data_IF_601205356998
#
_entry.id   IF_601205356998
#
_cell.length_a   1.000
_cell.length_b   1.000
_cell.length_c   1.000
_cell.angle_alpha   90.00
_cell.angle_beta   90.00
_cell.angle_gamma   90.00
#
_symmetry.space_group_name_H-M   'P 1'
#
loop_
_entity.id
_entity.type
_entity.pdbx_description
1 polymer ?
#
# COMPACT_ATOMS: atom_id res chain seq x y z
N UNK A 1 -18.54 43.13 13.13
CA UNK A 1 -17.37 42.45 12.79
C UNK A 1 -18.95 41.08 12.43
N UNK A 2 -19.13 40.87 10.81
CA UNK A 2 -19.97 39.85 10.87
C UNK A 2 -19.46 38.70 11.06
N UNK A 3 -18.55 37.88 12.37
CA UNK A 3 -17.51 36.71 12.12
C UNK A 3 -18.59 35.35 11.64
N UNK A 4 -19.26 35.28 10.63
CA UNK A 4 -20.02 33.85 10.58
C UNK A 4 -18.46 33.51 10.37
N UNK A 5 -17.99 32.10 10.54
CA UNK A 5 -17.17 31.18 10.59
C UNK A 5 -17.45 30.39 9.38
N UNK A 6 -16.07 30.35 8.70
CA UNK A 6 -15.82 29.60 7.61
C UNK A 6 -16.25 28.44 7.77
N UNK A 7 -16.80 28.01 6.70
CA UNK A 7 -17.52 26.87 6.75
C UNK A 7 -16.80 25.81 5.34
N UNK A 8 -15.69 24.96 5.56
CA UNK A 8 -14.53 24.19 5.20
C UNK A 8 -15.05 22.56 5.36
N UNK A 9 -15.28 22.21 3.72
CA UNK A 9 -15.44 20.73 3.55
C UNK A 9 -14.35 20.29 3.26
N UNK A 10 -13.71 18.59 3.71
CA UNK A 10 -12.37 18.26 3.37
C UNK A 10 -13.00 16.79 2.97
N UNK A 11 -12.91 16.43 1.50
CA UNK A 11 -13.50 15.19 1.28
C UNK A 11 -12.21 14.42 0.45
N UNK A 12 -11.82 13.56 1.13
CA UNK A 12 -11.12 12.07 0.82
C UNK A 12 -11.43 11.33 0.26
N UNK A 13 -11.07 11.13 -1.17
CA UNK A 13 -11.63 9.83 -2.52
C UNK A 13 -10.43 8.63 -1.73
N UNK A 14 -11.19 7.62 -1.39
CA UNK A 14 -10.16 6.27 -1.35
C UNK A 14 -10.49 5.22 -2.31
N UNK A 15 -9.51 5.09 -3.38
CA UNK A 15 -9.96 4.38 -4.04
C UNK A 15 -8.61 3.33 -4.85
N UNK A 16 -8.60 2.02 -5.10
CA UNK A 16 -7.93 1.63 -5.62
C UNK A 16 -8.68 0.81 -6.64
N UNK A 17 -7.77 0.38 -7.98
CA UNK A 17 -8.31 -0.54 -8.98
C UNK A 17 -8.63 -2.05 -8.83
N UNK A 18 -9.45 -2.44 -9.01
CA UNK A 18 -9.40 -4.10 -8.61
C UNK A 18 -8.58 -4.81 -9.05
N UNK A 19 -7.64 -5.46 -8.40
CA UNK A 19 -6.53 -5.92 -8.52
C UNK A 19 -6.08 -7.91 -8.49
N UNK A 20 -7.79 -8.22 -8.18
CA UNK A 20 -7.59 -9.58 -8.18
C UNK A 20 -7.94 -9.90 -10.03
N UNK A 21 -6.69 -10.72 -10.22
CA UNK A 21 -7.38 -11.41 -11.73
C UNK A 21 -8.26 -12.39 -11.23
N UNK A 22 -9.02 -12.32 -12.15
CA UNK A 22 -10.47 -13.36 -11.55
C UNK A 22 -10.20 -14.86 -12.48
N UNK A 23 -9.05 -14.86 -13.06
CA UNK A 23 -8.86 -15.88 -14.22
C UNK A 23 -7.89 -16.99 -13.28
N UNK A 24 -7.07 -16.46 -12.26
CA UNK A 24 -6.18 -17.20 -11.25
C UNK A 24 -6.21 -16.95 -9.73
N UNK A 25 -7.05 -15.95 -9.62
CA UNK A 25 -7.35 -15.63 -8.06
C UNK A 25 -6.13 -14.73 -7.26
N UNK A 26 -5.40 -14.34 -8.38
CA UNK A 26 -3.77 -13.74 -7.51
C UNK A 26 -4.11 -12.48 -7.84
N UNK A 27 -3.60 -11.99 -6.82
CA UNK A 27 -3.98 -10.51 -6.61
C UNK A 27 -2.44 -10.17 -7.24
N UNK A 28 -2.71 -8.80 -8.30
CA UNK A 28 -1.59 -8.80 -8.85
C UNK A 28 -1.00 -7.40 -8.81
N UNK A 29 -0.73 -6.79 -7.78
CA UNK A 29 -0.43 -5.90 -7.26
C UNK A 29 -1.07 -5.74 -5.50
N UNK A 30 0.16 -5.03 -4.88
CA UNK A 30 0.07 -5.22 -3.51
C UNK A 30 -0.40 -3.76 -2.78
N UNK A 31 -1.10 -2.69 -3.88
CA UNK A 31 -1.47 -1.45 -3.12
C UNK A 31 -2.25 -1.43 -2.18
N UNK A 32 -3.56 -2.39 -2.24
CA UNK A 32 -4.88 -2.43 -1.36
C UNK A 32 -3.85 -3.03 -0.09
N UNK A 33 -3.26 -3.82 0.19
CA UNK A 33 -2.29 -3.99 1.20
C UNK A 33 -1.24 -2.89 1.67
N UNK A 34 -0.59 -2.29 0.90
CA UNK A 34 0.59 -1.16 1.44
C UNK A 34 -0.38 0.09 1.67
N UNK A 35 -1.73 0.80 0.76
CA UNK A 35 -2.06 1.36 1.03
C UNK A 35 -2.91 1.51 2.60
N UNK A 36 -3.70 0.29 2.65
CA UNK A 36 -4.29 0.32 3.97
C UNK A 36 -3.21 0.22 5.04
N UNK A 37 -1.91 0.38 5.55
CA UNK A 37 -1.04 0.23 6.20
C UNK A 37 -0.61 1.48 6.59
N UNK A 38 -0.62 2.35 5.57
CA UNK A 38 -0.09 3.55 5.12
C UNK A 38 -0.72 4.90 5.17
N UNK A 39 -2.30 4.60 4.58
CA UNK A 39 -3.05 5.76 4.24
C UNK A 39 -4.43 5.38 4.88
N UNK A 40 -5.15 4.73 4.32
CA UNK A 40 -6.34 4.24 4.60
C UNK A 40 -6.95 4.17 6.26
N UNK A 41 -5.95 3.51 7.03
CA UNK A 41 -6.05 3.36 8.59
C UNK A 41 -5.65 4.60 9.13
N UNK A 42 -4.53 5.34 8.68
CA UNK A 42 -3.48 6.62 9.76
C UNK A 42 -4.43 7.45 9.40
N UNK A 43 -5.29 7.94 8.49
CA UNK A 43 -6.42 9.06 7.85
C UNK A 43 -7.38 9.24 8.85
N UNK A 44 -8.20 7.81 8.99
CA UNK A 44 -8.92 7.63 9.66
C UNK A 44 -8.96 7.76 11.16
N UNK A 45 -8.03 6.87 11.81
CA UNK A 45 -7.18 7.02 13.09
C UNK A 45 -6.72 8.28 14.10
N UNK A 46 -6.10 9.30 12.92
CA UNK A 46 -5.54 10.62 13.52
C UNK A 46 -6.77 11.35 14.22
N UNK A 47 -8.19 11.32 13.96
CA UNK A 47 -9.25 11.76 14.23
C UNK A 47 -9.73 11.23 15.48
N UNK A 48 -8.51 10.64 16.19
CA UNK A 48 -8.89 9.95 17.60
C UNK A 48 -8.39 10.79 18.35
N UNK A 49 -7.18 11.61 17.94
CA UNK A 49 -6.39 12.92 18.52
C UNK A 49 -7.49 14.42 18.27
N UNK A 50 -7.76 14.49 17.34
CA UNK A 50 -9.23 15.36 16.85
C UNK A 50 -10.45 15.23 17.14
N UNK A 51 -11.24 15.49 18.45
CA UNK A 51 -12.00 14.74 18.41
C UNK A 51 -12.88 15.83 17.71
N UNK A 52 -13.06 17.44 17.82
CA UNK A 52 -13.53 17.93 17.16
C UNK A 52 -13.98 18.17 15.68
N UNK A 53 -12.78 18.01 15.09
CA UNK A 53 -12.26 17.70 13.55
C UNK A 53 -13.36 16.67 12.91
N UNK A 54 -14.03 17.19 12.08
CA UNK A 54 -15.26 16.64 10.97
C UNK A 54 -14.27 16.28 9.76
N UNK A 55 -14.52 15.18 8.71
CA UNK A 55 -13.90 14.85 7.79
C UNK A 55 -15.22 14.02 6.96
N UNK A 56 -15.14 14.08 5.72
CA UNK A 56 -15.70 13.33 4.43
C UNK A 56 -14.75 12.32 3.83
N UNK A 57 -15.34 11.00 3.63
CA UNK A 57 -14.63 9.71 2.76
C UNK A 57 -15.91 9.74 1.85
N UNK A 58 -15.29 10.04 0.80
CA UNK A 58 -15.69 8.53 -0.24
C UNK A 58 -15.05 7.22 -0.37
N UNK A 59 -15.74 6.30 0.06
CA UNK A 59 -14.85 4.99 -0.51
C UNK A 59 -15.87 3.97 -1.52
N UNK A 60 -14.73 3.71 -2.74
CA UNK A 60 -14.83 2.88 -3.64
C UNK A 60 -15.55 1.38 -2.95
N UNK A 61 -15.80 1.19 -3.22
CA UNK A 61 -16.74 -0.23 -3.00
C UNK A 61 -15.76 -1.78 -2.93
N UNK A 62 -14.82 -1.68 -4.79
CA UNK A 62 -14.26 -2.67 -4.91
C UNK A 62 -12.84 -2.52 -3.89
N UNK A 63 -12.53 -1.24 -3.74
CA UNK A 63 -11.20 -1.12 -2.50
C UNK A 63 -11.53 -2.25 -0.99
N UNK A 64 -13.03 -1.77 -0.33
CA UNK A 64 -13.14 -2.63 0.96
C UNK A 64 -13.55 -3.65 0.25
N UNK A 65 -13.87 -4.66 -0.41
CA UNK A 65 -14.05 -6.38 -0.96
C UNK A 65 -12.58 -6.30 -0.92
N UNK A 66 -11.97 -6.36 -1.19
CA UNK A 66 -10.53 -6.56 -1.29
C UNK A 66 -9.84 -6.70 0.20
N UNK A 67 -9.47 -5.35 0.69
CA UNK A 67 -9.55 -5.27 2.01
C UNK A 67 -10.31 -6.50 2.76
N UNK A 68 -11.59 -6.83 2.63
CA UNK A 68 -12.15 -7.75 3.24
C UNK A 68 -11.80 -9.13 2.92
N UNK A 69 -11.13 -9.01 1.73
CA UNK A 69 -10.40 -10.90 1.40
C UNK A 69 -8.60 -10.54 1.91
N UNK A 70 -8.17 -10.04 1.75
CA UNK A 70 -7.05 -10.09 2.52
C UNK A 70 -7.09 -10.36 4.54
N UNK A 71 -8.27 -9.65 5.31
CA UNK A 71 -8.32 -9.84 6.49
C UNK A 71 -9.19 -11.87 6.73
N UNK A 72 -9.87 -11.62 5.88
CA UNK A 72 -10.85 -12.91 5.63
C UNK A 72 -10.16 -14.21 5.50
N UNK A 73 -9.06 -14.13 4.26
CA UNK A 73 -8.58 -15.12 3.37
C UNK A 73 -7.30 -14.85 3.53
N UNK A 74 -6.64 -14.42 5.14
CA UNK A 74 -5.36 -14.16 4.98
C UNK A 74 -4.68 -15.54 4.80
N UNK A 75 -5.13 -16.63 4.53
CA UNK A 75 -4.39 -18.12 4.99
C UNK A 75 -4.36 -18.23 3.32
N UNK A 76 -5.19 -17.67 2.92
CA UNK A 76 -5.62 -18.69 1.12
C UNK A 76 -5.23 -17.62 0.18
N UNK A 77 -5.17 -16.02 0.52
CA UNK A 77 -5.01 -15.42 -0.31
C UNK A 77 -3.62 -15.24 -1.00
N UNK A 78 -3.73 -15.08 -2.29
CA UNK A 78 -2.48 -14.80 -3.43
C UNK A 78 -2.30 -13.70 -3.60
N UNK A 79 -1.34 -12.74 -3.39
CA UNK A 79 -0.87 -11.86 -3.21
C UNK A 79 1.03 -12.32 -4.13
N UNK A 80 1.38 -11.51 -5.50
CA UNK A 80 2.59 -11.61 -5.73
C UNK A 80 3.59 -11.26 -5.34
N UNK A 81 3.24 -10.10 -4.74
CA UNK A 81 4.30 -9.09 -3.68
C UNK A 81 4.11 -9.87 -2.75
N UNK A 82 3.59 -11.23 -1.75
CA UNK A 82 3.43 -10.85 -0.33
C UNK A 82 3.84 -12.70 -0.46
N UNK A 83 3.73 -13.29 -1.80
CA UNK A 83 4.53 -14.46 -1.78
C UNK A 83 5.53 -14.70 -2.07
N UNK A 84 6.29 -14.00 -2.46
CA UNK A 84 7.64 -13.27 -2.96
C UNK A 84 8.00 -12.45 -1.75
N UNK A 85 7.37 -11.96 -0.87
CA UNK A 85 7.86 -11.26 0.16
C UNK A 85 8.44 -12.45 1.53
N UNK A 86 7.08 -13.33 1.61
CA UNK A 86 7.18 -14.59 2.49
C UNK A 86 8.62 -15.99 2.23
N UNK A 87 8.45 -16.20 0.51
CA UNK A 87 9.26 -16.90 0.14
C UNK A 87 11.25 -16.77 0.76
N UNK A 88 12.16 -17.81 1.37
CA UNK A 88 13.03 -17.36 1.86
C UNK A 88 13.65 -17.14 0.78
N UNK A 89 14.77 -16.32 0.72
CA UNK A 89 15.45 -15.19 -0.71
C UNK A 89 16.62 -16.47 -1.08
N UNK A 90 17.26 -17.94 -0.55
CA UNK A 90 17.81 -18.49 -0.75
C UNK A 90 16.80 -19.71 -1.63
N UNK A 91 15.76 -19.62 -1.73
CA UNK A 91 14.87 -20.47 -2.24
C UNK A 91 14.29 -19.63 -3.89
N UNK A 92 14.35 -18.62 -3.96
CA UNK A 92 14.15 -17.60 -4.73
C UNK A 92 15.18 -18.03 -5.90
N UNK A 93 14.46 -18.52 -7.10
CA UNK A 93 14.90 -18.63 -8.70
C UNK A 93 15.26 -17.49 -9.55
N UNK A 94 16.10 -17.47 -10.44
CA UNK A 94 16.41 -16.24 -10.60
C UNK A 94 15.31 -15.04 -11.30
N UNK A 95 14.32 -15.61 -11.58
CA UNK A 95 13.17 -14.66 -11.69
C UNK A 95 12.84 -13.91 -11.28
N UNK A 96 12.17 -14.82 -9.75
CA UNK A 96 12.00 -14.32 -9.10
C UNK A 96 12.88 -13.24 -8.25
N UNK A 97 14.15 -13.80 -8.41
CA UNK A 97 14.88 -12.50 -7.86
C UNK A 97 14.90 -11.23 -8.74
N UNK A 98 14.76 -11.31 -9.60
CA UNK A 98 14.50 -9.95 -11.32
C UNK A 98 13.32 -9.86 -10.46
N UNK A 99 12.10 -10.21 -10.87
CA UNK A 99 11.10 -9.57 -10.01
C UNK A 99 11.32 -8.60 -9.06
N UNK A 100 11.62 -9.31 -7.83
CA UNK A 100 12.12 -8.81 -6.56
C UNK A 100 12.73 -6.96 -7.03
N UNK A 101 13.92 -7.49 -7.25
CA UNK A 101 14.92 -6.69 -7.78
C UNK A 101 14.34 -5.40 -8.50
N UNK A 102 13.19 -5.58 -9.54
CA UNK A 102 12.42 -4.68 -10.23
C UNK A 102 11.22 -4.01 -9.68
N UNK A 103 10.70 -4.69 -8.51
CA UNK A 103 9.66 -4.40 -8.23
C UNK A 103 9.51 -4.05 -6.22
N UNK A 104 10.52 -4.21 -5.83
CA UNK A 104 10.81 -4.36 -4.27
C UNK A 104 11.28 -2.60 -4.34
N UNK A 105 11.35 -1.76 -5.21
CA UNK A 105 11.71 -0.17 -4.85
C UNK A 105 10.72 0.50 -5.14
N UNK A 106 9.32 -0.05 -5.60
CA UNK A 106 8.24 0.74 -5.85
C UNK A 106 7.71 1.53 -4.89
N UNK A 107 8.24 2.74 -4.22
CA UNK A 107 7.73 3.30 -3.40
C UNK A 107 8.69 4.80 -3.70
N UNK A 108 7.83 5.70 -3.39
CA UNK A 108 8.83 7.31 -3.25
C UNK A 108 10.05 7.20 -2.99
N UNK A 109 11.36 7.70 -3.67
CA UNK A 109 12.71 7.07 -3.44
C UNK A 109 13.04 8.38 -2.32
N UNK A 110 12.76 9.39 -2.29
CA UNK A 110 13.02 10.74 -1.66
C UNK A 110 12.38 10.90 -0.11
N UNK A 111 11.18 10.11 0.19
CA UNK A 111 10.34 10.25 1.25
C UNK A 111 10.55 8.70 1.87
N UNK A 112 10.55 7.34 1.38
CA UNK A 112 10.19 6.65 1.46
C UNK A 112 11.41 5.03 1.56
N UNK A 113 12.72 5.54 0.78
CA UNK A 113 13.48 4.64 0.43
C UNK A 113 15.00 5.61 1.01
N UNK A 114 15.87 6.80 0.43
CA UNK A 114 16.24 7.59 0.91
C UNK A 114 17.11 8.18 2.45
N UNK A 115 15.67 7.57 3.04
CA UNK A 115 15.78 7.97 4.48
C UNK A 115 16.78 6.57 5.49
N UNK A 116 15.87 6.07 4.62
CA UNK A 116 16.17 4.27 5.54
C UNK A 116 17.82 3.91 4.69
N UNK A 117 18.86 4.01 5.36
CA UNK A 117 20.50 3.80 4.45
C UNK A 117 20.24 2.57 4.03
N UNK A 118 20.19 2.02 4.90
CA UNK A 118 20.44 0.36 4.27
C UNK A 118 19.48 -0.01 2.99
N UNK A 119 17.99 0.83 2.87
CA UNK A 119 17.36 -0.08 1.85
C UNK A 119 17.67 1.11 0.92
N UNK A 120 18.15 2.09 0.84
CA UNK A 120 18.97 2.96 -0.09
C UNK A 120 20.29 2.49 -0.83
N UNK A 121 21.02 1.91 0.06
CA UNK A 121 22.06 1.36 -0.34
C UNK A 121 21.70 -0.03 -1.51
N UNK A 122 20.79 -0.49 -0.83
CA UNK A 122 20.27 -1.85 -1.86
C UNK A 122 19.75 -0.95 -2.83
N UNK A 123 18.84 0.00 -3.32
CA UNK A 123 18.32 0.92 -4.44
C UNK A 123 19.44 1.25 -5.37
N UNK A 124 21.05 1.86 -4.47
CA UNK A 124 21.89 2.07 -5.44
C UNK A 124 22.99 0.81 -5.91
N UNK A 125 23.06 -0.61 -5.29
CA UNK A 125 23.29 -1.65 -5.65
C UNK A 125 22.70 -1.94 -6.92
N UNK A 126 21.41 -2.06 -6.87
CA UNK A 126 20.22 -2.63 -8.15
C UNK A 126 20.47 -1.91 -8.75
N UNK A 127 21.06 -0.38 -8.74
CA UNK A 127 21.45 0.97 -10.33
C UNK A 127 19.58 1.26 -10.02
N UNK A 128 20.17 2.57 -10.42
CA UNK A 128 18.61 3.48 -10.77
C UNK A 128 17.98 3.34 -12.03
N UNK A 129 18.66 3.18 -12.94
CA UNK A 129 18.14 3.16 -14.33
C UNK A 129 18.98 1.50 -14.89
N UNK A 130 18.21 0.52 -15.15
CA UNK A 130 18.35 -0.94 -15.52
C UNK A 130 17.60 -1.31 -16.62
N UNK A 131 18.49 -1.88 -17.59
CA UNK A 131 17.53 -2.32 -18.73
C UNK A 131 17.59 -4.33 -18.07
N UNK A 132 15.89 -4.90 -18.90
CA UNK A 132 15.77 -6.12 -17.92
C UNK A 132 17.17 -7.37 -17.88
N UNK A 133 18.04 -6.66 -18.95
CA UNK A 133 19.46 -7.49 -19.11
C UNK A 133 20.59 -7.74 -18.08
N UNK A 134 20.53 -5.98 -17.17
CA UNK A 134 21.14 -5.87 -16.96
C UNK A 134 20.77 -6.40 -15.44
N UNK A 135 19.51 -6.36 -15.24
CA UNK A 135 18.63 -6.70 -14.10
C UNK A 135 19.16 -7.97 -13.54
N UNK A 136 18.96 -8.95 -14.45
CA UNK A 136 19.50 -10.65 -14.77
C UNK A 136 21.05 -10.41 -13.54
N UNK A 137 21.46 -10.18 -14.72
CA UNK A 137 23.08 -10.24 -14.08
C UNK A 137 23.24 -9.31 -12.21
N UNK A 138 22.47 -8.47 -12.32
CA UNK A 138 22.53 -7.66 -11.07
C UNK A 138 22.26 -8.81 -9.98
N UNK A 139 21.11 -9.60 -10.29
CA UNK A 139 20.74 -10.64 -9.62
C UNK A 139 21.44 -11.20 -8.98
N UNK A 140 22.07 -11.82 -10.11
CA UNK A 140 23.24 -12.98 -9.75
C UNK A 140 23.97 -12.33 -8.56
N UNK A 141 24.29 -11.14 -8.37
CA UNK A 141 25.38 -10.72 -7.24
C UNK A 141 24.38 -9.76 -5.69
N UNK A 142 23.65 -10.11 -6.02
CA UNK A 142 22.74 -10.06 -4.30
C UNK A 142 22.74 -11.34 -3.89
N UNK A 143 23.15 -10.68 -2.42
CA UNK A 143 23.13 -12.29 -1.52
C UNK A 143 21.36 -12.13 -0.96
N UNK A 144 21.49 -13.82 -0.53
CA UNK A 144 20.44 -14.18 0.37
C UNK A 144 20.00 -12.87 1.41
N UNK A 145 20.98 -12.84 1.59
CA UNK A 145 20.79 -11.46 3.36
C UNK A 145 20.62 -10.02 2.70
N UNK A 146 20.67 -9.75 1.36
CA UNK A 146 20.52 -8.57 0.74
C UNK A 146 18.84 -8.52 0.51
N UNK A 147 18.88 -9.98 0.06
CA UNK A 147 17.19 -9.94 -0.47
C UNK A 147 16.26 -10.13 1.02
N UNK A 148 16.75 -10.37 2.17
CA UNK A 148 16.17 -10.26 2.94
C UNK A 148 15.76 -9.42 3.30
N UNK A 149 16.98 -8.53 3.25
CA UNK A 149 16.89 -7.16 4.05
C UNK A 149 15.67 -6.03 2.62
N UNK A 150 15.94 -6.10 2.02
CA UNK A 150 14.64 -5.83 0.71
C UNK A 150 13.55 -6.56 0.71
N UNK A 151 13.14 -7.68 1.23
CA UNK A 151 11.54 -7.90 1.33
C UNK A 151 11.46 -6.96 2.14
N UNK A 152 12.08 -7.02 3.73
CA UNK A 152 11.55 -6.44 4.74
C UNK A 152 11.75 -5.27 4.39
N UNK A 153 12.51 -4.35 3.99
CA UNK A 153 12.02 -2.83 3.67
C UNK A 153 11.11 -2.24 2.57
N UNK A 154 11.13 -3.48 1.84
CA UNK A 154 9.73 -3.52 0.34
C UNK A 154 8.34 -3.43 1.33
N UNK A 155 8.29 -3.84 2.82
CA UNK A 155 6.60 -3.68 3.27
C UNK A 155 7.31 -2.37 4.50
N UNK A 156 8.31 -2.75 5.44
CA UNK A 156 8.41 -2.15 6.62
C UNK A 156 8.11 -0.14 6.22
N UNK A 157 8.81 0.39 4.93
CA UNK A 157 8.82 1.70 4.62
C UNK A 157 7.12 2.12 4.89
N UNK A 158 6.24 1.60 4.12
CA UNK A 158 4.91 1.68 3.86
C UNK A 158 4.19 1.99 5.31
N UNK A 159 4.20 1.30 6.53
CA UNK A 159 4.13 1.81 7.76
C UNK A 159 3.23 3.05 7.89
N UNK A 160 2.28 3.78 7.89
CA UNK A 160 2.19 4.89 8.08
C UNK A 160 2.66 5.88 9.82
N UNK A 161 2.39 6.97 9.92
CA UNK A 161 2.80 7.94 10.70
C UNK A 161 2.75 6.97 11.92
N UNK A 162 1.25 6.99 12.63
CA UNK A 162 1.11 6.30 13.57
C UNK A 162 2.17 5.00 13.74
N UNK A 163 1.87 4.31 13.44
CA UNK A 163 2.78 2.55 13.57
C UNK A 163 4.25 3.08 13.62
N UNK A 164 4.57 4.05 12.64
CA UNK A 164 6.22 4.31 12.93
C UNK A 164 6.58 5.12 13.78
N UNK A 165 6.01 5.85 14.72
CA UNK A 165 5.80 6.40 16.10
C UNK A 165 5.55 5.56 17.00
N UNK A 166 4.64 4.72 17.43
CA UNK A 166 3.81 4.10 18.24
C UNK A 166 3.62 2.96 18.65
N UNK A 167 3.84 2.14 17.52
CA UNK A 167 3.89 0.83 17.31
C UNK A 167 5.15 0.13 18.06
N UNK A 168 5.25 -1.01 19.01
CA UNK A 168 6.84 -1.15 19.47
C UNK A 168 7.40 -1.84 18.41
N UNK A 169 6.73 -2.83 17.65
CA UNK A 169 7.50 -4.21 17.19
C UNK A 169 7.72 -3.00 15.73
N UNK A 170 7.12 -2.38 14.85
CA UNK A 170 7.84 -1.50 13.84
C UNK A 170 8.43 -0.41 14.11
N UNK A 171 8.82 0.30 15.62
CA UNK A 171 9.64 1.13 15.98
C UNK A 171 10.87 0.38 16.02
N UNK A 172 10.81 -1.00 16.72
CA UNK A 172 12.08 -1.42 16.80
C UNK A 172 12.79 -2.04 15.61
N UNK A 173 11.81 -2.40 14.33
CA UNK A 173 12.36 -2.96 12.89
C UNK A 173 12.87 -1.69 12.51
N UNK A 174 12.40 -0.35 12.46
CA UNK A 174 12.91 1.16 12.19
C UNK A 174 14.51 0.94 12.56
N UNK A 175 14.67 0.77 13.91
CA UNK A 175 15.80 1.00 14.85
C UNK A 175 16.86 -0.17 14.36
N UNK A 176 16.09 -1.42 13.90
CA UNK A 176 17.17 -2.44 13.50
C UNK A 176 18.09 -2.44 12.09
N UNK A 177 17.25 -1.59 11.18
CA UNK A 177 17.21 -1.03 9.82
C UNK A 177 18.27 -1.88 9.05
N UNK A 178 18.92 -3.20 9.44
CA UNK A 178 19.43 -4.44 8.58
C UNK A 178 19.96 -5.54 9.17
N UNK A 179 19.81 -6.48 8.66
CA UNK A 179 19.93 -7.85 9.32
C UNK A 179 19.00 -8.33 9.53
N UNK A 180 18.26 -8.16 8.72
CA UNK A 180 16.64 -8.90 8.93
C UNK A 180 16.38 -10.05 9.09
N UNK A 181 16.29 -10.63 9.97
CA UNK A 181 15.43 -12.48 10.11
C UNK A 181 14.55 -12.83 9.44
N UNK A 182 13.88 -13.77 9.29
CA UNK A 182 12.28 -14.32 8.96
C UNK A 182 11.64 -14.45 9.62
N UNK A 183 11.86 -14.57 11.43
CA UNK A 183 11.32 -13.66 11.70
C UNK A 183 10.79 -12.33 12.18
N UNK A 184 11.90 -11.64 11.46
CA UNK A 184 11.67 -9.86 11.60
C UNK A 184 10.23 -9.25 10.52
N UNK A 185 10.82 -10.04 9.29
CA UNK A 185 10.18 -10.43 8.21
C UNK A 185 8.44 -10.65 8.33
N UNK A 186 8.15 -11.88 9.20
CA UNK A 186 7.32 -12.43 9.55
C UNK A 186 6.37 -11.03 10.73
N UNK A 187 6.96 -10.65 11.43
CA UNK A 187 6.32 -9.35 12.34
C UNK A 187 5.89 -8.36 11.33
N UNK A 188 6.41 -8.12 10.77
CA UNK A 188 6.08 -6.93 9.67
C UNK A 188 5.02 -7.38 9.04
N UNK A 189 4.93 -8.82 8.02
CA UNK A 189 3.77 -8.96 7.57
C UNK A 189 2.61 -9.08 8.51
N UNK A 190 2.46 -9.91 9.43
CA UNK A 190 1.41 -10.37 10.45
C UNK A 190 0.86 -8.79 11.42
N UNK A 191 1.59 -7.92 11.53
CA UNK A 191 1.25 -6.25 11.90
C UNK A 191 0.71 -5.89 10.72
N UNK A 192 1.50 -6.33 9.27
CA UNK A 192 0.45 -4.93 8.27
C UNK A 192 -1.20 -5.93 8.71
N UNK A 193 -1.30 -6.74 8.45
CA UNK A 193 -2.61 -7.57 8.54
C UNK A 193 -3.50 -7.22 9.35
N UNK A 194 -2.79 -7.16 10.71
CA UNK A 194 -3.35 -6.65 11.79
C UNK A 194 -3.94 -5.41 11.83
N UNK A 195 -3.16 -3.96 11.16
CA UNK A 195 -3.61 -2.77 11.09
C UNK A 195 -5.09 -3.15 9.60
N UNK A 196 -4.64 -3.91 8.97
CA UNK A 196 -5.88 -3.90 7.30
C UNK A 196 -7.36 -4.66 8.44
N UNK A 197 -7.11 -5.38 8.88
CA UNK A 197 -8.70 -5.87 9.76
C UNK A 197 -8.93 -4.64 11.01
N UNK A 198 -8.56 -3.74 10.96
CA UNK A 198 -8.81 -2.20 11.46
C UNK A 198 -9.25 -1.24 10.88
N UNK A 199 -8.84 -1.34 9.85
CA UNK A 199 -9.51 -0.12 8.31
C UNK A 199 -10.95 -0.12 8.36
N UNK A 200 -11.23 -1.11 8.36
CA UNK A 200 -13.14 -0.56 8.10
C UNK A 200 -13.82 -0.71 9.87
N UNK A 201 -13.73 -1.58 10.89
CA UNK A 201 -13.78 -1.10 11.74
C UNK A 201 -13.73 0.05 12.57
N UNK A 202 -12.69 0.77 11.99
CA UNK A 202 -12.00 2.34 12.33
C UNK A 202 -13.36 3.36 11.44
N UNK A 203 -13.57 3.41 10.43
CA UNK A 203 -13.96 3.80 9.89
C UNK A 203 -15.64 4.02 10.59
N UNK A 204 -15.69 2.64 10.19
CA UNK A 204 -17.43 2.50 11.00
C UNK A 204 -17.57 3.20 12.47
N UNK A 205 -16.42 3.09 13.43
CA UNK A 205 -17.07 3.71 14.82
C UNK A 205 -16.58 5.64 14.51
N UNK A 206 -16.09 5.67 13.55
CA UNK A 206 -16.02 7.13 13.21
C UNK A 206 -17.28 7.74 12.82
N UNK A 207 -18.13 7.11 11.90
CA UNK A 207 -19.41 7.46 11.35
C UNK A 207 -20.35 7.04 12.61
N UNK A 208 -20.13 6.19 13.31
CA UNK A 208 -21.24 5.83 14.56
C UNK A 208 -21.56 7.19 15.42
N UNK A 209 -20.53 7.64 15.78
CA UNK A 209 -20.08 8.37 16.68
C UNK A 209 -20.10 9.94 15.59
N UNK A 210 -20.77 10.07 14.46
CA UNK A 210 -20.61 11.16 13.76
C UNK A 210 -19.81 12.38 13.27
N UNK A 211 -18.26 12.05 13.46
CA UNK A 211 -17.31 12.73 13.41
C UNK A 211 -17.10 12.58 11.91
N UNK A 212 -17.32 11.19 11.01
CA UNK A 212 -17.27 11.33 10.10
C UNK A 212 -18.66 10.85 8.98
N UNK A 213 -18.58 11.55 7.57
CA UNK A 213 -19.59 11.36 6.58
C UNK A 213 -18.79 10.54 5.92
N UNK A 214 -19.72 9.69 5.23
CA UNK A 214 -19.00 8.35 4.54
C UNK A 214 -19.91 8.53 3.30
N UNK A 215 -19.52 8.57 2.06
CA UNK A 215 -20.29 8.71 0.80
C UNK A 215 -19.17 7.34 -0.37
N UNK A 216 -20.07 6.91 -1.57
CA UNK A 216 -19.75 6.11 -2.44
C UNK A 216 -19.82 6.15 -3.20
N UNK A 217 -19.30 5.76 -4.18
CA UNK A 217 -18.89 5.76 -5.89
C UNK A 217 -19.28 4.71 -6.61
N UNK A 218 -19.65 4.10 -7.97
CA UNK A 218 -19.99 2.87 -8.26
C UNK A 218 -19.21 1.71 -8.46
N UNK A 219 -19.63 0.77 -8.27
CA UNK A 219 -18.55 -0.18 -7.82
C UNK A 219 -16.92 -0.60 -8.43
N UNK A 220 -16.89 -0.67 -9.43
CA UNK A 220 -15.52 -0.80 -10.12
C UNK A 220 -15.06 0.55 -10.68
N UNK A 221 -15.40 1.50 -9.69
CA UNK A 221 -15.44 3.13 -10.40
C UNK A 221 -14.50 3.67 -11.85
N UNK A 222 -15.90 3.27 -12.41
CA UNK A 222 -15.75 3.33 -14.62
C UNK A 222 -15.77 4.70 -14.37
N UNK A 223 -15.33 4.91 -15.49
CA UNK A 223 -15.40 6.46 -16.44
C UNK A 223 -17.19 6.52 -16.71
N UNK A 224 -17.85 6.83 -15.99
CA UNK A 224 -19.35 6.46 -16.04
C UNK A 224 -19.90 7.07 -17.55
N UNK A 225 -19.37 8.27 -17.90
CA UNK A 225 -19.76 9.15 -19.16
C UNK A 225 -19.17 7.70 -20.44
N UNK A 226 -18.21 7.54 -20.05
CA UNK A 226 -17.65 6.95 -21.48
C UNK A 226 -18.26 5.39 -21.82
N UNK A 227 -19.22 4.71 -20.68
CA UNK A 227 -19.70 3.67 -20.57
C UNK A 227 -21.38 3.92 -21.33
N UNK A 228 -21.66 4.85 -21.06
CA UNK A 228 -23.18 5.33 -21.53
C UNK A 228 -22.91 5.55 -22.66
N UNK A 229 -21.80 6.68 -23.26
CA UNK A 229 -21.37 6.97 -24.67
C UNK A 229 -20.02 7.41 -24.80
N UNK A 230 -19.50 6.64 -25.46
CA UNK A 230 -17.70 6.58 -25.96
C UNK A 230 -17.82 8.01 -26.82
N UNK A 231 -18.71 9.01 -27.19
CA UNK A 231 -18.67 10.19 -27.76
C UNK A 231 -18.44 11.27 -27.02
N UNK A 232 -18.58 10.88 -25.41
CA UNK A 232 -18.62 11.95 -24.61
C UNK A 232 -17.27 12.10 -24.29
N UNK A 233 -16.18 11.22 -24.98
CA UNK A 233 -15.09 11.93 -24.34
C UNK A 233 -14.58 13.26 -25.58
N UNK A 234 -15.28 13.08 -26.64
CA UNK A 234 -15.31 14.61 -27.45
C UNK A 234 -15.62 15.76 -26.72
N UNK A 235 -16.59 15.88 -25.72
CA UNK A 235 -16.45 17.32 -24.88
C UNK A 235 -15.23 17.52 -24.08
N UNK A 236 -14.14 16.91 -23.61
CA UNK A 236 -12.93 17.59 -23.03
C UNK A 236 -11.95 17.05 -24.09
N UNK A 237 -11.87 16.49 -24.99
CA UNK A 237 -10.76 16.44 -26.21
C UNK A 237 -11.41 15.88 -27.62
N UNK A 238 -12.13 16.67 -28.17
CA UNK A 238 -12.76 17.06 -29.48
C UNK A 238 -12.17 16.24 -30.85
N UNK A 239 -11.18 15.65 -30.28
CA UNK A 239 -10.50 14.72 -31.80
C UNK A 239 -10.03 13.69 -31.11
N UNK A 240 -10.64 13.30 -30.04
CA UNK A 240 -10.63 11.78 -29.50
C UNK A 240 -11.36 10.96 -30.73
N UNK A 241 -10.59 9.94 -30.92
CA UNK A 241 -11.14 8.72 -32.46
C UNK A 241 -11.97 8.02 -31.79
#
# INVERSE_FOLDING_TARGET
MNSQPLSLVILWHMHQPFYEDLVTGEYILPWVRLHAVKDYYDMAAILDKFPEVRLNFNLVPSLFVQIEDYVSKREKISDKFLNLTLKDPSDLNLDERVFILQNFFMADWDNMIKPYRRYHDLLLKRGRFVSSSELVKVARRFSAAELMDLQVWFNLTWFGFIYKNEDPVVVELLKKGKNFTAEDKKAVIDKQFEIMGKVIPKYRSLAERGQIELTTTPFYHPILPLLCDTNAAREAMPYAQ
#
